data_IF_260496967736
#
_entry.id   IF_260496967736
#
_cell.length_a   1.000
_cell.length_b   1.000
_cell.length_c   1.000
_cell.angle_alpha   90.00
_cell.angle_beta   90.00
_cell.angle_gamma   90.00
#
_symmetry.space_group_name_H-M   'P 1'
#
loop_
_entity.id
_entity.type
_entity.pdbx_description
1 polymer ?
#
# COMPACT_ATOMS: atom_id res chain seq x y z
N UNK A 1 -17.15 79.43 -34.08
CA UNK A 1 -18.53 78.46 -33.33
C UNK A 1 -17.76 77.20 -33.36
N UNK A 2 -17.86 76.52 -31.89
CA UNK A 2 -17.20 75.81 -31.37
C UNK A 2 -17.12 74.28 -32.08
N UNK A 3 -16.18 73.38 -32.34
CA UNK A 3 -16.53 71.83 -32.08
C UNK A 3 -15.35 71.90 -31.21
N UNK A 4 -15.40 71.06 -29.76
CA UNK A 4 -14.88 70.41 -29.02
C UNK A 4 -13.98 69.02 -29.18
N UNK A 5 -12.88 68.81 -29.53
CA UNK A 5 -12.18 67.52 -29.53
C UNK A 5 -12.67 66.81 -28.28
N UNK A 6 -13.45 65.79 -28.28
CA UNK A 6 -13.53 64.81 -27.59
C UNK A 6 -12.92 63.51 -27.68
N UNK A 7 -11.79 63.35 -26.92
CA UNK A 7 -10.61 62.62 -26.58
C UNK A 7 -11.34 61.00 -25.83
N UNK A 8 -12.18 59.90 -26.48
CA UNK A 8 -12.08 58.75 -25.71
C UNK A 8 -10.71 58.40 -25.17
N UNK A 9 -11.14 57.66 -23.91
CA UNK A 9 -9.69 56.89 -22.92
C UNK A 9 -10.28 55.30 -23.52
N UNK A 10 -8.90 54.97 -24.35
CA UNK A 10 -8.71 53.85 -24.49
C UNK A 10 -9.29 52.66 -23.42
N UNK A 11 -10.14 51.72 -22.76
CA UNK A 11 -10.41 50.76 -22.45
C UNK A 11 -9.18 49.79 -22.95
N UNK A 12 -8.09 49.70 -21.36
CA UNK A 12 -7.19 49.09 -22.01
C UNK A 12 -7.59 47.57 -20.79
N UNK A 13 -7.82 46.74 -21.36
CA UNK A 13 -8.66 45.47 -21.11
C UNK A 13 -7.33 44.94 -20.33
N UNK A 14 -7.50 45.26 -18.91
CA UNK A 14 -6.43 44.46 -17.92
C UNK A 14 -6.05 42.93 -18.14
N UNK A 15 -5.36 42.50 -18.58
CA UNK A 15 -4.96 41.09 -18.67
C UNK A 15 -4.36 40.99 -16.96
N UNK A 16 -5.63 40.07 -16.32
CA UNK A 16 -5.08 39.04 -15.26
C UNK A 16 -4.33 38.80 -15.29
N UNK A 17 -2.82 38.87 -15.53
CA UNK A 17 -1.99 37.76 -15.01
C UNK A 17 -1.91 37.01 -14.05
N UNK A 18 -2.45 35.96 -13.96
CA UNK A 18 -2.15 35.06 -13.13
C UNK A 18 -1.16 34.76 -11.93
N UNK A 19 -1.28 35.00 -10.79
CA UNK A 19 0.43 35.22 -9.92
C UNK A 19 0.61 33.68 -10.26
N UNK A 20 2.32 33.86 -10.47
CA UNK A 20 2.75 32.37 -10.04
C UNK A 20 2.61 31.75 -9.08
N UNK A 21 2.24 30.87 -9.37
CA UNK A 21 1.55 29.68 -7.84
C UNK A 21 3.01 29.10 -7.65
N UNK A 22 3.10 30.33 -6.40
CA UNK A 22 3.76 30.34 -4.78
C UNK A 22 4.60 29.14 -4.16
N UNK A 23 5.74 29.02 -4.56
CA UNK A 23 6.72 27.87 -4.35
C UNK A 23 6.24 27.45 -2.88
N UNK A 24 5.94 28.45 -1.98
CA UNK A 24 5.74 28.01 -0.02
C UNK A 24 4.43 27.07 -0.37
N UNK A 25 3.60 26.93 -1.05
CA UNK A 25 2.03 26.08 -1.18
C UNK A 25 3.18 24.34 -1.91
N UNK A 26 4.11 24.66 -1.89
CA UNK A 26 4.26 22.88 -2.68
C UNK A 26 5.63 23.01 -1.33
N UNK A 27 6.05 23.80 -0.45
CA UNK A 27 6.56 23.36 0.64
C UNK A 27 5.86 22.74 1.84
N UNK A 28 4.13 23.40 1.80
CA UNK A 28 3.75 22.51 2.94
C UNK A 28 2.67 21.30 2.15
N UNK A 29 3.23 21.05 0.92
CA UNK A 29 2.99 19.47 0.72
C UNK A 29 3.11 18.16 1.73
N UNK A 30 2.07 17.25 2.25
CA UNK A 30 2.04 16.17 2.45
C UNK A 30 2.94 15.19 1.89
N UNK A 31 4.01 14.91 2.90
CA UNK A 31 4.99 13.58 2.16
C UNK A 31 5.04 12.67 2.97
N UNK A 32 5.01 11.27 2.07
CA UNK A 32 5.30 10.05 2.83
C UNK A 32 6.27 9.24 1.97
N UNK A 33 7.09 8.29 3.55
CA UNK A 33 8.35 7.65 3.18
C UNK A 33 8.29 6.62 4.05
N UNK A 34 8.04 5.16 3.57
CA UNK A 34 7.85 4.01 4.03
C UNK A 34 9.29 3.49 4.19
N UNK A 35 10.36 3.07 4.57
CA UNK A 35 11.86 2.68 4.46
C UNK A 35 12.08 1.44 5.31
N UNK A 36 12.18 0.92 4.83
CA UNK A 36 12.70 -0.99 5.28
C UNK A 36 14.14 -0.85 4.88
N UNK A 37 15.31 -0.71 5.64
CA UNK A 37 16.66 -0.49 4.82
C UNK A 37 17.43 -1.31 6.19
N UNK A 38 18.84 -1.52 5.94
CA UNK A 38 19.87 -2.05 7.10
C UNK A 38 19.76 -3.31 6.79
N UNK A 39 19.53 -4.02 7.83
CA UNK A 39 19.75 -5.21 8.00
C UNK A 39 18.12 -5.44 9.13
N UNK A 40 17.18 -5.11 8.38
CA UNK A 40 16.02 -5.80 9.13
C UNK A 40 15.04 -6.85 8.82
N UNK A 41 15.68 -7.64 9.74
CA UNK A 41 15.02 -9.66 9.32
C UNK A 41 16.13 -10.59 8.78
N UNK A 42 16.78 -9.45 8.63
CA UNK A 42 18.31 -10.37 8.01
C UNK A 42 18.99 -11.79 8.42
N UNK A 43 18.83 -12.78 7.72
CA UNK A 43 18.50 -14.39 8.29
C UNK A 43 16.79 -14.99 9.21
N UNK A 44 16.26 -13.89 9.41
CA UNK A 44 15.38 -14.25 9.99
C UNK A 44 14.83 -15.35 9.47
N UNK A 45 14.40 -16.27 10.20
CA UNK A 45 13.46 -18.07 9.82
C UNK A 45 12.64 -17.84 10.59
N UNK A 46 11.28 -18.24 10.03
CA UNK A 46 10.01 -19.08 10.67
C UNK A 46 8.89 -18.52 9.84
N UNK A 47 8.13 -17.90 10.58
CA UNK A 47 6.81 -17.07 10.35
C UNK A 47 6.85 -15.62 10.19
N UNK A 48 7.31 -14.92 9.45
CA UNK A 48 6.96 -13.47 9.70
C UNK A 48 6.29 -12.48 8.75
N UNK A 49 5.81 -12.06 9.33
CA UNK A 49 4.69 -11.03 9.52
C UNK A 49 5.08 -9.28 9.57
N UNK A 50 5.07 -8.14 8.62
CA UNK A 50 5.35 -7.40 8.72
C UNK A 50 4.65 -6.06 7.86
N UNK A 51 4.31 -5.19 8.78
CA UNK A 51 3.32 -4.28 8.35
C UNK A 51 4.28 -2.52 8.74
N UNK A 52 4.04 -1.87 7.60
CA UNK A 52 4.62 -0.43 7.75
C UNK A 52 3.82 0.50 6.95
N UNK A 53 3.69 1.24 7.61
CA UNK A 53 2.81 2.49 7.09
C UNK A 53 3.41 3.95 7.05
N UNK A 54 3.62 4.72 6.10
CA UNK A 54 3.55 6.29 6.08
C UNK A 54 2.35 6.68 5.65
N UNK A 55 1.94 7.78 6.46
CA UNK A 55 0.68 8.08 6.29
C UNK A 55 -0.58 7.76 6.72
N UNK A 56 -1.97 8.17 6.22
CA UNK A 56 -2.82 7.79 7.00
C UNK A 56 -3.69 6.77 6.57
N UNK A 57 -4.58 6.27 7.93
CA UNK A 57 -6.06 5.43 7.34
C UNK A 57 -5.91 3.94 6.20
N UNK A 58 -4.33 3.96 6.47
CA UNK A 58 -3.91 2.52 5.80
C UNK A 58 -4.02 1.13 6.32
N UNK A 59 -4.77 0.65 5.93
CA UNK A 59 -5.25 -0.68 6.04
C UNK A 59 -4.35 -2.44 5.88
N UNK A 60 -3.98 -3.01 7.02
CA UNK A 60 -2.74 -3.81 6.35
C UNK A 60 -3.60 -4.80 7.55
N UNK A 61 -3.20 -6.35 6.68
CA UNK A 61 -3.00 -7.27 7.17
C UNK A 61 -2.29 -8.36 7.07
N UNK A 62 -1.44 -9.35 7.63
CA UNK A 62 -0.57 -10.43 7.52
C UNK A 62 -1.19 -11.96 7.81
N UNK A 63 -1.76 -12.90 7.51
CA UNK A 63 -2.07 -13.40 8.28
C UNK A 63 -1.66 -15.16 7.16
N UNK A 64 -1.00 -15.71 8.63
CA UNK A 64 -0.68 -17.08 8.12
C UNK A 64 -1.02 -18.30 9.29
N UNK A 65 -1.70 -19.44 8.59
CA UNK A 65 -2.49 -20.16 9.23
C UNK A 65 -2.06 -21.82 8.70
N UNK A 66 -1.19 -22.27 9.33
CA UNK A 66 -0.81 -23.80 9.21
C UNK A 66 -1.54 -24.94 10.03
N UNK A 67 -1.70 -26.06 9.71
CA UNK A 67 -2.20 -26.86 10.47
C UNK A 67 -1.55 -28.38 9.74
N UNK A 68 -1.73 -29.76 10.51
CA UNK A 68 -0.77 -30.61 10.07
C UNK A 68 -1.33 -31.94 11.00
N UNK A 69 -1.71 -32.71 10.55
CA UNK A 69 -2.83 -33.52 10.80
C UNK A 69 -3.56 -34.65 10.11
N UNK A 70 -3.91 -35.64 10.41
CA UNK A 70 -4.39 -36.59 10.17
C UNK A 70 -5.98 -35.93 9.43
N UNK A 71 -6.92 -35.09 10.23
CA UNK A 71 -7.50 -34.21 9.86
C UNK A 71 -7.80 -32.47 10.05
N UNK A 72 -6.67 -32.39 9.37
CA UNK A 72 -5.65 -30.64 9.54
C UNK A 72 -6.80 -29.73 8.55
N UNK A 73 -7.61 -28.56 9.30
CA UNK A 73 -8.09 -27.79 8.58
C UNK A 73 -7.35 -26.17 8.91
N UNK A 74 -7.66 -25.55 8.12
CA UNK A 74 -7.58 -23.92 8.08
C UNK A 74 -8.44 -22.95 7.82
N UNK A 75 -8.64 -22.05 8.89
CA UNK A 75 -9.52 -20.22 8.06
C UNK A 75 -9.37 -19.47 8.27
N UNK A 76 -9.16 -18.35 7.57
CA UNK A 76 -8.57 -17.08 7.97
C UNK A 76 -9.61 -15.92 7.78
N UNK A 77 -10.74 -15.97 8.88
CA UNK A 77 -11.30 -15.15 9.18
C UNK A 77 -10.87 -13.93 9.13
N UNK A 78 -10.81 -12.58 8.49
CA UNK A 78 -10.63 -10.94 8.60
C UNK A 78 -11.86 -10.30 8.05
N UNK A 79 -11.91 -9.06 9.17
CA UNK A 79 -13.01 -8.28 8.66
C UNK A 79 -11.78 -6.73 8.98
N UNK A 80 -11.95 -5.97 8.00
CA UNK A 80 -11.71 -4.61 8.04
C UNK A 80 -12.28 -3.81 7.35
N UNK A 81 -12.35 -2.45 8.61
CA UNK A 81 -13.32 -1.67 8.40
C UNK A 81 -12.81 -0.09 8.08
N UNK A 82 -13.03 0.61 7.67
CA UNK A 82 -12.47 1.69 8.02
C UNK A 82 -13.89 3.06 7.92
N UNK A 83 -13.89 4.11 8.04
CA UNK A 83 -15.28 5.21 8.54
C UNK A 83 -15.46 6.08 7.13
N UNK A 84 -16.53 5.88 7.31
CA UNK A 84 -17.05 6.77 5.61
C UNK A 84 -16.57 7.75 5.30
N UNK A 85 -16.25 9.00 6.20
CA UNK A 85 -16.21 10.05 6.57
C UNK A 85 -14.75 10.43 6.06
N UNK A 86 -14.15 10.60 4.86
CA UNK A 86 -12.21 10.55 4.74
C UNK A 86 -12.32 11.68 4.06
N UNK A 87 -11.58 12.78 4.53
CA UNK A 87 -11.11 13.98 3.91
C UNK A 87 -9.69 13.48 3.37
N UNK A 88 -9.51 13.24 2.30
CA UNK A 88 -8.29 12.94 1.60
C UNK A 88 -7.09 14.15 1.12
N UNK A 89 -6.67 13.65 1.76
CA UNK A 89 -5.20 14.74 1.38
C UNK A 89 -4.19 13.89 0.57
N UNK A 90 -3.86 13.84 -0.81
CA UNK A 90 -3.31 13.32 -1.33
C UNK A 90 -1.74 13.62 -1.41
N UNK A 91 -0.76 12.77 -0.76
CA UNK A 91 0.47 13.48 -0.49
C UNK A 91 0.82 13.73 -2.34
N UNK A 92 1.64 14.82 -1.69
CA UNK A 92 2.80 15.31 -3.08
C UNK A 92 3.37 14.45 -2.99
N UNK A 93 4.43 13.57 -2.25
CA UNK A 93 4.99 12.71 -2.39
C UNK A 93 4.67 11.43 -1.69
N UNK A 94 4.43 10.39 -2.35
CA UNK A 94 5.15 8.84 -1.21
C UNK A 94 6.05 8.34 -1.84
N UNK A 95 6.72 7.40 -0.78
CA UNK A 95 8.06 6.58 -1.27
C UNK A 95 7.68 5.37 -0.47
N UNK A 96 7.62 3.95 -1.04
CA UNK A 96 7.95 3.00 -0.35
C UNK A 96 9.16 2.22 -0.91
N UNK A 97 9.80 2.25 0.09
CA UNK A 97 11.72 1.54 -0.71
C UNK A 97 12.25 0.75 0.71
N UNK A 98 12.42 -0.76 -0.06
CA UNK A 98 12.65 -1.20 0.88
C UNK A 98 14.20 -2.33 0.18
N UNK A 99 15.33 -1.45 0.79
CA UNK A 99 16.74 -1.12 0.50
C UNK A 99 17.76 -2.41 1.52
N UNK A 100 18.78 -1.83 1.68
CA UNK A 100 19.74 -2.95 2.19
C UNK A 100 19.32 -4.56 2.36
N UNK A 101 19.86 -5.24 3.34
CA UNK A 101 19.91 -6.11 3.27
C UNK A 101 18.65 -6.95 3.91
N UNK A 102 17.42 -6.19 3.61
CA UNK A 102 16.24 -6.59 4.10
C UNK A 102 15.64 -8.41 3.58
N UNK A 103 15.34 -8.64 5.01
CA UNK A 103 15.10 -10.20 5.17
C UNK A 103 15.96 -11.00 3.87
N UNK A 104 17.54 -10.69 3.61
CA UNK A 104 18.58 -11.25 3.10
C UNK A 104 19.04 -12.53 4.06
N UNK A 105 19.25 -13.64 2.94
CA UNK A 105 19.25 -14.83 3.69
C UNK A 105 18.61 -15.52 4.71
N UNK A 106 17.06 -15.25 4.65
CA UNK A 106 15.78 -14.88 5.28
C UNK A 106 15.46 -16.64 5.13
N UNK A 107 14.64 -17.19 5.95
CA UNK A 107 13.97 -18.30 5.23
C UNK A 107 12.65 -18.78 5.91
N UNK A 108 11.62 -19.55 5.37
CA UNK A 108 10.19 -19.74 5.66
C UNK A 108 9.17 -19.23 5.13
N UNK A 109 7.93 -18.78 6.03
CA UNK A 109 6.95 -18.07 5.39
C UNK A 109 6.97 -16.05 5.95
N UNK A 110 6.91 -15.22 4.68
CA UNK A 110 7.36 -14.06 4.94
C UNK A 110 5.76 -13.33 4.24
N UNK A 111 5.35 -12.35 5.03
CA UNK A 111 4.37 -11.40 4.41
C UNK A 111 4.67 -9.93 4.68
N UNK A 112 4.95 -9.17 4.12
CA UNK A 112 5.24 -7.63 3.87
C UNK A 112 3.97 -6.97 3.51
N UNK A 113 3.67 -6.14 4.49
CA UNK A 113 2.36 -4.72 3.63
C UNK A 113 3.30 -3.37 3.58
N UNK A 114 3.74 -2.91 3.03
CA UNK A 114 4.56 -1.63 3.15
C UNK A 114 3.71 -0.88 2.44
N UNK A 115 2.94 0.35 2.61
CA UNK A 115 2.49 1.44 2.54
C UNK A 115 3.05 2.46 2.63
N UNK A 116 3.25 3.79 1.64
CA UNK A 116 3.22 4.79 1.69
C UNK A 116 2.28 6.27 1.00
N UNK A 117 1.11 6.59 1.59
CA UNK A 117 0.15 7.64 1.50
C UNK A 117 -0.94 7.28 2.14
N UNK A 118 -2.24 7.47 1.78
CA UNK A 118 -3.19 7.05 2.55
C UNK A 118 -4.53 6.58 2.01
N UNK A 119 -5.21 5.63 2.94
CA UNK A 119 -6.14 4.97 2.35
C UNK A 119 -5.94 4.07 1.93
N UNK A 120 -5.24 3.42 2.04
CA UNK A 120 -4.36 2.17 1.55
C UNK A 120 -4.93 0.72 1.82
N UNK A 121 -5.41 -0.21 1.53
CA UNK A 121 -6.00 -1.57 2.17
C UNK A 121 -5.00 -2.71 1.66
N UNK A 122 -4.14 -3.14 2.38
CA UNK A 122 -3.48 -4.62 1.59
C UNK A 122 -3.38 -5.73 2.87
N UNK A 123 -3.49 -6.81 2.37
CA UNK A 123 -3.86 -7.84 2.71
C UNK A 123 -2.73 -9.03 2.36
N UNK A 124 -2.54 -9.82 2.67
CA UNK A 124 -1.50 -11.15 2.81
C UNK A 124 -1.99 -12.38 3.37
N UNK A 125 -2.45 -13.35 2.76
CA UNK A 125 -2.78 -14.95 3.47
C UNK A 125 -2.40 -15.85 3.19
N UNK A 126 -2.01 -16.43 3.81
CA UNK A 126 -1.14 -17.68 3.73
C UNK A 126 -1.71 -18.57 4.52
N UNK A 127 -2.07 -20.00 3.86
CA UNK A 127 -3.12 -20.92 4.30
C UNK A 127 -2.09 -22.21 4.05
N UNK A 128 -1.66 -22.97 5.14
CA UNK A 128 -1.12 -24.48 4.67
C UNK A 128 -1.88 -25.37 5.11
N UNK A 129 -2.28 -26.34 4.84
CA UNK A 129 -2.44 -27.90 5.20
C UNK A 129 -1.66 -29.04 4.86
N UNK A 130 -1.63 -29.64 5.77
CA UNK A 130 -0.86 -30.85 5.95
C UNK A 130 -1.39 -31.94 5.97
N UNK A 131 -1.87 -32.59 5.34
CA UNK A 131 -3.11 -34.04 5.51
C UNK A 131 -3.08 -35.21 4.94
N UNK A 132 -3.02 -36.15 5.70
CA UNK A 132 -3.25 -37.69 4.94
C UNK A 132 -4.85 -37.63 3.87
N UNK A 133 -5.43 -37.34 4.39
CA UNK A 133 -6.72 -36.93 3.43
C UNK A 133 -7.08 -35.34 3.89
N UNK A 134 -7.64 -34.81 2.42
CA UNK A 134 -8.08 -33.48 1.88
C UNK A 134 -9.12 -33.78 2.25
N UNK A 135 -9.85 -32.28 2.70
CA UNK A 135 -11.05 -31.98 3.20
C UNK A 135 -11.71 -31.31 2.15
N UNK A 136 -12.86 -31.74 1.06
CA UNK A 136 -12.57 -31.00 -0.25
C UNK A 136 -13.49 -30.32 -0.33
N UNK A 137 -13.57 -28.99 0.84
CA UNK A 137 -14.23 -28.16 1.04
C UNK A 137 -13.78 -26.69 1.45
N UNK A 138 -12.47 -26.57 1.82
CA UNK A 138 -12.48 -25.43 2.29
C UNK A 138 -10.85 -25.16 1.45
N UNK A 139 -10.58 -23.85 1.02
CA UNK A 139 -9.49 -23.26 0.27
C UNK A 139 -8.89 -23.07 1.73
N UNK A 140 -7.43 -23.04 2.49
CA UNK A 140 -6.87 -22.82 3.48
C UNK A 140 -6.17 -21.32 3.83
N UNK A 141 -6.81 -20.43 2.67
CA UNK A 141 -6.59 -18.94 2.89
C UNK A 141 -7.82 -18.31 2.52
N UNK A 142 -9.21 -18.85 2.54
CA UNK A 142 -10.36 -17.99 2.23
C UNK A 142 -9.92 -16.27 3.34
N UNK A 143 -10.20 -15.84 2.74
CA UNK A 143 -10.82 -14.66 3.26
C UNK A 143 -12.17 -14.08 3.13
N UNK A 144 -12.23 -13.90 4.79
CA UNK A 144 -14.08 -13.83 5.06
C UNK A 144 -14.67 -13.17 4.31
N UNK A 145 -14.20 -11.40 3.82
CA UNK A 145 -14.64 -10.50 3.63
C UNK A 145 -13.66 -9.38 2.42
N UNK A 146 -14.28 -8.92 1.85
CA UNK A 146 -13.80 -7.90 0.73
C UNK A 146 -13.06 -7.27 1.48
N UNK A 147 -11.85 -6.44 0.97
CA UNK A 147 -10.88 -5.36 1.85
C UNK A 147 -12.24 -3.78 1.25
N UNK A 148 -11.74 -3.03 2.32
CA UNK A 148 -12.48 -2.03 2.21
C UNK A 148 -12.35 -1.30 0.89
N UNK A 149 -13.12 -0.55 -0.24
CA UNK A 149 -13.46 -0.06 -1.00
C UNK A 149 -13.15 1.67 -0.49
N UNK A 150 -12.13 2.18 -1.39
CA UNK A 150 -12.41 3.43 -1.62
C UNK A 150 -13.67 4.08 -1.56
N UNK A 151 -14.70 4.50 -0.48
CA UNK A 151 -15.61 4.76 -0.54
C UNK A 151 -15.92 6.31 -1.76
N UNK A 152 -16.98 6.97 -1.51
CA UNK A 152 -17.41 8.83 -1.94
C UNK A 152 -16.51 9.79 -1.48
N UNK A 153 -15.12 9.52 -1.93
CA UNK A 153 -13.83 10.18 -1.05
C UNK A 153 -13.66 11.17 -2.14
N UNK A 154 -14.31 12.31 -1.72
CA UNK A 154 -13.34 13.63 -2.44
C UNK A 154 -11.91 14.07 -2.15
N UNK A 155 -11.65 13.32 -3.15
CA UNK A 155 -9.61 13.57 -3.19
C UNK A 155 -9.41 14.42 -3.54
N UNK A 156 -8.72 15.87 -2.43
CA UNK A 156 -8.42 16.99 -3.62
C UNK A 156 -7.32 16.78 -4.43
N UNK A 157 -7.65 16.89 -5.39
CA UNK A 157 -6.92 17.15 -7.09
C UNK A 157 -5.67 17.62 -6.34
N UNK A 158 -4.28 17.38 -6.34
CA UNK A 158 -3.41 18.08 -6.40
C UNK A 158 -3.03 19.23 -7.83
N UNK A 159 -2.79 20.25 -7.78
CA UNK A 159 -2.76 20.90 -8.78
C UNK A 159 -1.06 20.75 -9.43
N UNK A 160 -0.07 20.24 -8.46
CA UNK A 160 0.93 19.37 -9.60
C UNK A 160 1.20 17.95 -9.71
N UNK A 161 1.80 17.74 -10.19
CA UNK A 161 2.00 15.84 -10.47
C UNK A 161 2.98 15.81 -9.83
N UNK A 162 2.23 14.84 -8.33
CA UNK A 162 2.98 14.43 -7.38
C UNK A 162 3.68 13.01 -7.59
N UNK A 163 4.89 12.90 -6.81
CA UNK A 163 5.77 11.76 -6.95
C UNK A 163 5.22 10.36 -6.20
N UNK A 164 5.12 9.05 -6.65
CA UNK A 164 4.56 8.01 -6.51
C UNK A 164 5.77 6.75 -6.83
N UNK A 165 6.09 6.06 -5.70
CA UNK A 165 7.36 4.91 -6.04
C UNK A 165 7.83 4.02 -4.93
N UNK A 166 7.69 2.86 -5.75
CA UNK A 166 7.92 1.50 -5.25
C UNK A 166 8.87 0.89 -5.63
N UNK A 167 10.07 0.91 -4.25
CA UNK A 167 11.44 0.51 -5.32
C UNK A 167 11.93 -0.69 -4.16
N UNK A 168 12.56 -1.62 -4.69
CA UNK A 168 13.42 -3.02 -3.69
C UNK A 168 14.76 -2.68 -4.30
N UNK A 169 15.30 -2.55 -3.35
CA UNK A 169 16.82 -2.39 -3.51
C UNK A 169 17.57 -4.01 -4.37
N UNK A 170 18.29 -3.71 -4.80
CA UNK A 170 18.95 -5.45 -5.11
C UNK A 170 19.71 -5.94 -4.46
N UNK A 171 19.72 -5.70 -2.92
CA UNK A 171 20.86 -6.38 -1.90
C UNK A 171 19.03 -7.24 -1.20
N UNK A 172 18.15 -6.38 -1.51
CA UNK A 172 17.15 -7.18 -0.14
C UNK A 172 16.76 -8.00 -1.01
N UNK A 173 16.04 -9.39 0.10
CA UNK A 173 15.40 -10.35 0.07
C UNK A 173 16.60 -11.24 -0.46
N UNK A 174 17.79 -11.29 -0.98
CA UNK A 174 18.38 -12.10 -1.51
C UNK A 174 18.85 -13.33 -0.21
N UNK A 175 18.70 -14.26 -1.62
CA UNK A 175 18.84 -15.70 -0.75
C UNK A 175 17.76 -15.94 0.24
N UNK A 176 16.41 -14.95 -0.26
CA UNK A 176 15.68 -15.44 0.55
C UNK A 176 15.18 -17.14 0.15
N UNK A 177 14.76 -17.95 0.79
CA UNK A 177 13.93 -18.98 0.98
C UNK A 177 13.18 -19.36 1.41
N UNK A 178 11.88 -20.02 0.30
CA UNK A 178 10.57 -20.61 1.00
C UNK A 178 9.59 -19.36 0.26
N UNK A 179 8.03 -18.86 0.84
CA UNK A 179 7.59 -17.76 0.85
C UNK A 179 7.55 -16.36 1.19
N UNK A 180 7.79 -16.06 -0.06
CA UNK A 180 7.76 -14.32 0.27
C UNK A 180 6.09 -14.00 -0.31
N UNK A 181 5.19 -12.97 0.17
CA UNK A 181 4.51 -12.20 0.14
C UNK A 181 4.79 -10.81 -0.11
N UNK A 182 4.34 -9.78 -1.16
CA UNK A 182 4.98 -8.70 -0.83
C UNK A 182 3.81 -7.75 -1.56
N UNK A 183 3.36 -6.93 -0.82
CA UNK A 183 2.16 -5.58 -1.22
C UNK A 183 2.98 -4.09 -0.56
N UNK A 184 3.75 -3.60 -1.89
CA UNK A 184 4.47 -2.35 -1.37
C UNK A 184 3.55 -1.23 -2.32
N UNK A 185 3.27 -0.40 -1.59
CA UNK A 185 2.12 0.80 -2.23
C UNK A 185 2.84 2.04 -2.28
N UNK A 186 3.33 2.96 -3.32
CA UNK A 186 3.52 4.29 -2.92
C UNK A 186 1.57 4.87 -3.32
N UNK A 187 1.14 5.62 -2.43
CA UNK A 187 -0.08 6.06 -3.06
C UNK A 187 -1.41 6.04 -2.30
N UNK A 188 -2.45 6.37 -2.84
CA UNK A 188 -3.76 6.43 -2.17
C UNK A 188 -4.94 5.59 -2.62
N UNK A 189 -5.57 4.97 -1.84
CA UNK A 189 -7.00 4.34 -2.32
C UNK A 189 -6.79 3.46 -3.28
N UNK A 190 -5.41 2.75 -2.57
CA UNK A 190 -5.35 1.29 -3.36
C UNK A 190 -5.16 -0.17 -2.86
N UNK A 191 -6.24 -1.15 -3.37
CA UNK A 191 -6.86 -2.01 -2.61
C UNK A 191 -5.89 -3.47 -3.12
N UNK A 192 -5.09 -4.05 -2.47
CA UNK A 192 -4.33 -5.69 -2.87
C UNK A 192 -4.65 -6.25 -1.92
N UNK A 193 -4.63 -7.52 -2.53
CA UNK A 193 -4.59 -8.45 -1.58
C UNK A 193 -3.83 -9.95 -2.54
N UNK A 194 -2.99 -10.54 -1.21
CA UNK A 194 -2.40 -11.73 -2.17
C UNK A 194 -2.65 -13.14 -1.05
N UNK A 195 -2.60 -13.95 -1.86
CA UNK A 195 -4.00 -15.04 -1.35
C UNK A 195 -2.96 -16.48 -1.68
N UNK A 196 -2.34 -17.48 -0.85
CA UNK A 196 -2.14 -18.74 -1.09
C UNK A 196 -2.26 -19.79 -0.10
N UNK A 197 -3.14 -20.60 -0.79
CA UNK A 197 -3.72 -21.62 0.04
C UNK A 197 -2.28 -23.00 -1.04
N UNK A 198 -2.01 -23.51 0.09
CA UNK A 198 -1.20 -24.68 0.03
C UNK A 198 -1.84 -26.23 0.47
N UNK A 199 -1.91 -27.23 0.47
CA UNK A 199 -2.47 -28.59 0.61
C UNK A 199 -1.18 -29.33 0.55
N UNK A 200 -0.48 -30.11 1.29
CA UNK A 200 0.47 -31.30 1.61
C UNK A 200 -0.39 -32.36 1.63
N UNK A 201 -0.02 -33.24 0.88
CA UNK A 201 -0.70 -34.39 1.07
C UNK A 201 0.44 -34.99 1.41
N UNK A 202 0.11 -35.98 3.06
CA UNK A 202 1.71 -36.20 3.66
C UNK A 202 1.05 -38.16 3.49
N UNK A 203 1.95 -38.69 3.06
CA UNK A 203 2.21 -40.00 2.57
C UNK A 203 1.35 -40.77 3.70
N UNK A 204 1.00 -42.19 3.76
CA UNK A 204 1.15 -43.00 4.50
C UNK A 204 1.70 -43.23 5.98
#
# INVERSE_FOLDING_TARGET
>A
MLALGLCLPGLALAQTTAAPADGYSQMLGYLTNSRLDGQVLAGANGSIKLNQAAGDLNLQYNGHALASGPQAQTALQVQQRVDDHINLDTPLLARAELSGQVLQGGSGLASINQASGQANAQRNLVGVVAAAQLAHSQEPAQAATPLPAPGNNTARRLTAAGVREAMVGAQALRGYSGVLQLNQIAGSLNVVENRLGLHVQTGP
#
